data_IF_129464836092
#
_entry.id   IF_129464836092
#
_cell.length_a   1.000
_cell.length_b   1.000
_cell.length_c   1.000
_cell.angle_alpha   90.00
_cell.angle_beta   90.00
_cell.angle_gamma   90.00
#
_symmetry.space_group_name_H-M   'P 1'
#
loop_
_entity.id
_entity.type
_entity.pdbx_description
1 polymer ?
#
# COMPACT_ATOMS: atom_id res chain seq x y z
N UNK A 1 1.51 10.92 8.85
CA UNK A 1 2.63 9.85 8.49
C UNK A 1 3.03 10.46 7.28
N UNK A 2 3.86 10.69 6.92
CA UNK A 2 4.24 11.38 5.49
C UNK A 2 4.14 9.87 4.33
N UNK A 3 3.43 9.91 2.99
CA UNK A 3 3.37 8.64 2.51
C UNK A 3 4.75 7.79 1.92
N UNK A 4 6.01 8.73 2.17
CA UNK A 4 7.22 8.02 2.56
C UNK A 4 7.86 6.97 2.96
N UNK A 5 7.16 7.21 4.43
CA UNK A 5 7.00 5.82 5.06
C UNK A 5 6.15 4.73 5.11
N UNK A 6 6.17 4.14 3.74
CA UNK A 6 5.43 3.13 3.60
C UNK A 6 6.11 1.80 2.74
N UNK A 7 6.97 0.78 3.54
CA UNK A 7 7.32 -0.16 3.89
C UNK A 7 6.86 -0.69 2.20
N UNK A 8 5.64 -1.18 2.50
CA UNK A 8 4.76 -1.91 1.46
C UNK A 8 3.62 -2.44 1.43
N UNK A 9 3.00 -2.17 0.17
CA UNK A 9 1.54 -2.03 -0.37
C UNK A 9 1.43 -3.48 -1.06
N UNK A 10 -0.06 -4.09 -0.57
CA UNK A 10 -0.16 -5.04 -1.10
C UNK A 10 -2.14 -5.59 -0.87
N UNK A 11 -2.54 -5.96 -2.49
CA UNK A 11 -4.03 -5.72 -2.31
C UNK A 11 -4.38 -7.39 -1.70
N UNK A 12 -5.04 -7.19 -0.99
CA UNK A 12 -5.75 -8.77 -0.14
C UNK A 12 -7.14 -8.76 -1.15
N UNK A 13 -7.33 -9.87 -1.74
CA UNK A 13 -8.89 -10.34 -2.43
C UNK A 13 -9.04 -11.81 -1.24
N UNK A 14 -9.96 -11.49 -0.47
CA UNK A 14 -10.77 -12.04 0.05
C UNK A 14 -12.47 -12.56 -0.30
N UNK A 15 -13.04 -13.60 -0.28
CA UNK A 15 -14.20 -13.96 -0.64
C UNK A 15 -15.43 -13.17 0.15
N UNK A 16 -14.87 -12.58 1.43
CA UNK A 16 -16.01 -11.53 2.20
C UNK A 16 -15.75 -10.06 2.05
N UNK A 17 -14.40 -9.84 1.37
CA UNK A 17 -14.10 -8.06 1.51
C UNK A 17 -12.63 -8.05 1.25
N UNK A 18 -12.57 -7.48 -0.10
CA UNK A 18 -11.38 -7.04 -0.61
C UNK A 18 -10.19 -5.87 0.89
N UNK A 19 -9.74 -5.84 0.29
CA UNK A 19 -8.64 -5.04 1.38
C UNK A 19 -7.14 -4.60 1.30
N UNK A 20 -6.87 -3.02 1.25
CA UNK A 20 -6.04 -2.65 1.18
C UNK A 20 -4.75 -3.14 2.33
N UNK A 21 -3.75 -3.81 2.08
CA UNK A 21 -2.75 -3.68 3.35
C UNK A 21 -1.56 -3.38 3.02
N UNK A 22 -1.34 -1.96 3.93
CA UNK A 22 -0.20 -0.72 4.06
C UNK A 22 0.71 -1.61 5.13
N UNK A 23 2.32 -1.84 4.77
CA UNK A 23 3.29 -2.23 5.69
C UNK A 23 3.77 -0.82 5.95
N UNK A 24 3.66 -0.59 7.51
CA UNK A 24 4.65 0.33 8.17
C UNK A 24 6.30 0.46 7.96
N UNK A 25 7.09 1.46 7.94
CA UNK A 25 8.57 1.10 8.28
C UNK A 25 8.55 1.09 9.46
N UNK A 26 9.60 0.39 10.40
CA UNK A 26 9.87 0.33 11.45
C UNK A 26 10.47 1.08 12.48
N UNK A 27 10.63 2.39 11.97
CA UNK A 27 11.92 3.62 11.98
C UNK A 27 11.67 4.07 14.12
N UNK A 28 10.33 3.79 14.27
CA UNK A 28 9.73 4.67 15.89
C UNK A 28 9.02 2.98 16.28
N UNK A 29 8.80 2.07 15.99
CA UNK A 29 7.63 0.87 16.40
C UNK A 29 8.44 -0.45 16.83
N UNK A 30 8.70 -1.05 17.56
CA UNK A 30 9.10 -2.21 17.73
C UNK A 30 8.16 -3.03 16.89
N UNK A 31 7.29 -3.06 16.11
CA UNK A 31 6.60 -3.76 15.60
C UNK A 31 5.98 -3.43 14.11
N UNK A 32 6.34 -4.14 12.88
CA UNK A 32 5.51 -3.82 11.88
C UNK A 32 4.43 -3.73 11.94
N UNK A 33 3.93 -2.11 11.94
CA UNK A 33 2.36 -1.87 12.11
C UNK A 33 1.95 -1.61 10.24
N UNK A 34 0.83 -3.34 10.52
CA UNK A 34 0.56 -3.59 9.40
C UNK A 34 -1.49 -2.45 9.65
N UNK A 35 -1.87 -1.76 8.40
CA UNK A 35 -2.93 -1.54 8.53
C UNK A 35 -3.66 -2.01 7.60
N UNK A 36 -4.63 -2.71 7.68
CA UNK A 36 -5.96 -3.44 6.86
C UNK A 36 -7.05 -2.54 6.30
N UNK A 37 -6.99 -1.78 5.28
CA UNK A 37 -8.37 -0.98 5.02
C UNK A 37 -9.03 -2.16 4.15
N UNK A 38 -10.28 -2.17 4.85
CA UNK A 38 -11.29 -2.84 4.18
C UNK A 38 -12.09 -2.26 3.41
N UNK A 39 -11.91 -2.95 1.82
CA UNK A 39 -12.49 -2.06 0.18
C UNK A 39 -14.22 -2.92 0.40
N UNK A 40 -15.00 -2.54 1.08
CA UNK A 40 -16.39 -3.02 1.42
C UNK A 40 -16.92 -2.32 0.13
N UNK A 41 -17.99 -3.45 -0.01
CA UNK A 41 -18.66 -2.57 -1.47
C UNK A 41 -17.98 -2.56 -3.44
N UNK A 42 -17.00 -2.87 -3.04
CA UNK A 42 -15.51 -2.81 -4.44
C UNK A 42 -15.82 -4.12 -5.09
N UNK A 43 -16.94 -4.05 -6.07
CA UNK A 43 -17.16 -5.15 -7.24
C UNK A 43 -16.06 -4.67 -8.42
N UNK A 44 -17.37 -3.93 -9.28
CA UNK A 44 -16.69 -3.39 -10.43
C UNK A 44 -15.76 -2.54 -10.78
N UNK A 45 -15.45 -1.68 -9.17
CA UNK A 45 -14.35 -0.90 -9.21
C UNK A 45 -13.38 -1.19 -8.77
N UNK A 46 -12.67 -2.63 -9.04
CA UNK A 46 -11.62 -3.21 -7.65
C UNK A 46 -10.81 -3.28 -8.81
N UNK A 47 -10.71 -3.83 -10.12
CA UNK A 47 -9.58 -3.70 -10.85
C UNK A 47 -9.27 -2.01 -11.41
N UNK A 48 -10.38 -0.85 -11.56
CA UNK A 48 -9.63 0.06 -11.52
C UNK A 48 -9.18 0.26 -10.51
N UNK A 49 -8.99 0.47 -9.29
CA UNK A 49 -8.51 0.59 -7.84
C UNK A 49 -6.96 0.03 -7.75
N UNK A 50 -7.48 -1.25 -7.93
CA UNK A 50 -5.94 -2.21 -8.04
C UNK A 50 -4.76 -1.48 -8.94
N UNK A 51 -5.40 -1.25 -10.18
CA UNK A 51 -4.50 -0.68 -11.44
C UNK A 51 -3.81 0.96 -10.93
N UNK A 52 -4.73 1.80 -10.47
CA UNK A 52 -4.42 3.08 -10.12
C UNK A 52 -3.24 2.85 -8.86
N UNK A 53 -3.97 2.20 -7.82
CA UNK A 53 -2.91 2.03 -6.21
C UNK A 53 -1.81 1.24 -7.10
N UNK A 54 -1.69 0.22 -7.94
CA UNK A 54 -0.26 -0.12 -8.20
C UNK A 54 1.08 0.55 -9.13
N UNK A 55 0.32 1.80 -9.86
CA UNK A 55 0.69 3.12 -10.76
C UNK A 55 1.37 3.56 -9.74
N UNK A 56 0.70 4.50 -8.79
CA UNK A 56 1.01 4.87 -7.43
C UNK A 56 2.12 4.31 -6.64
N UNK A 57 1.72 3.17 -6.40
CA UNK A 57 3.25 2.79 -5.78
C UNK A 57 4.19 2.32 -6.19
N UNK A 58 4.66 1.81 -8.07
CA UNK A 58 5.64 2.17 -8.42
C UNK A 58 6.53 3.36 -8.79
N UNK A 59 5.53 4.27 -8.83
CA UNK A 59 5.94 5.64 -8.43
C UNK A 59 6.82 5.96 -7.45
N UNK A 60 5.86 5.14 -6.38
CA UNK A 60 6.84 6.01 -5.20
C UNK A 60 7.74 4.97 -4.65
N UNK A 61 8.10 3.44 -5.62
CA UNK A 61 9.40 3.05 -5.21
C UNK A 61 10.41 3.20 -6.29
N UNK A 62 10.04 4.02 -7.40
CA UNK A 62 11.10 4.77 -8.48
C UNK A 62 12.14 6.22 -7.35
N UNK A 63 11.09 6.73 -6.86
CA UNK A 63 11.17 8.20 -5.96
C UNK A 63 12.07 7.64 -4.63
N UNK A 64 11.59 6.61 -4.18
CA UNK A 64 12.44 5.74 -3.41
C UNK A 64 13.74 5.52 -3.99
N UNK A 65 14.28 4.94 -4.78
CA UNK A 65 15.48 4.54 -4.84
C UNK A 65 15.97 5.83 -5.24
N UNK A 66 15.88 7.23 -5.73
CA UNK A 66 16.46 7.82 -6.24
C UNK A 66 16.66 9.03 -5.27
N UNK A 67 15.69 8.77 -4.12
CA UNK A 67 15.82 9.33 -2.68
C UNK A 67 17.45 8.62 -1.54
N UNK A 68 17.59 7.27 -2.57
CA UNK A 68 18.38 6.57 -1.44
C UNK A 68 19.69 6.98 -2.05
N UNK A 69 19.81 7.60 -3.71
CA UNK A 69 21.32 7.32 -3.93
C UNK A 69 21.88 8.92 -3.87
N UNK A 70 20.97 9.67 -3.49
CA UNK A 70 21.30 11.04 -3.39
C UNK A 70 21.50 11.51 -1.65
#
# INVERSE_FOLDING_TARGET
MPWDAVKALRFSESAFTNALVVTHPEKHLLRHRTTRIALAGMRSEKDRFKAVVGAYWQRHQVMRMHQAEG
#
